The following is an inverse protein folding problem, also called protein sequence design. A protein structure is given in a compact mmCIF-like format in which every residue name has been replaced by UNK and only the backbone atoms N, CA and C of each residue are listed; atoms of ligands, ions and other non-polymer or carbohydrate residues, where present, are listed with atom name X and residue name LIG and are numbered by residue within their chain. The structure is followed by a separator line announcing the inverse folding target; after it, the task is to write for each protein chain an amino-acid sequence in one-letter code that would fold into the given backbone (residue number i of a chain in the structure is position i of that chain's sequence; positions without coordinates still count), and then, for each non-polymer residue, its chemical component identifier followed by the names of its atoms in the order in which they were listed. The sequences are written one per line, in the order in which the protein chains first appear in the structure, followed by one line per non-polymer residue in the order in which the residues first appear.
data_IF_801334506016
#
_entry.id   IF_801334506016
#
_cell.length_a   1.000
_cell.length_b   1.000
_cell.length_c   1.000
_cell.angle_alpha   90.00
_cell.angle_beta   90.00
_cell.angle_gamma   90.00
#
_symmetry.space_group_name_H-M   'P 1'
#
loop_
_entity.id
_entity.type
_entity.pdbx_description
1 polymer ?
#
# COMPACT_ATOMS: atom_id res chain seq x y z
N UNK A 1 19.89 -10.16 -22.81
CA UNK A 1 20.32 -8.86 -22.34
C UNK A 1 20.70 -8.69 -21.02
N UNK A 2 21.94 -8.01 -20.63
CA UNK A 2 22.77 -7.74 -19.54
C UNK A 2 21.23 -6.92 -18.44
N UNK A 3 21.41 -7.97 -16.86
CA UNK A 3 20.68 -7.23 -16.35
C UNK A 3 20.37 -5.91 -15.90
N UNK A 4 21.84 -5.68 -16.13
CA UNK A 4 21.89 -3.99 -15.86
C UNK A 4 21.62 -3.13 -16.59
N UNK A 5 21.34 -3.30 -18.20
CA UNK A 5 20.97 -2.57 -18.59
C UNK A 5 19.28 -2.10 -18.88
N UNK A 6 18.40 -3.81 -19.04
CA UNK A 6 16.89 -4.07 -18.32
C UNK A 6 16.87 -2.47 -16.99
N UNK A 7 17.67 -2.78 -16.26
CA UNK A 7 17.26 -1.85 -14.94
C UNK A 7 17.26 -0.36 -15.06
N UNK A 8 18.52 0.08 -16.18
CA UNK A 8 18.43 1.50 -16.70
C UNK A 8 18.05 2.16 -17.15
N UNK A 9 17.04 0.96 -17.93
CA UNK A 9 16.25 1.54 -19.07
C UNK A 9 15.03 1.54 -18.83
N UNK A 10 14.30 0.38 -17.49
CA UNK A 10 13.07 1.20 -16.70
C UNK A 10 13.71 2.38 -15.92
N UNK A 11 14.59 2.50 -15.79
CA UNK A 11 14.57 3.80 -14.82
C UNK A 11 14.40 4.64 -15.37
N UNK A 12 14.81 5.10 -16.97
CA UNK A 12 15.04 6.12 -18.06
C UNK A 12 13.40 6.52 -18.37
N UNK A 13 12.93 5.21 -18.52
CA UNK A 13 11.57 5.01 -19.55
C UNK A 13 10.33 5.34 -18.12
N UNK A 14 10.50 5.72 -16.83
CA UNK A 14 9.68 6.16 -16.05
C UNK A 14 9.72 7.96 -15.75
N UNK A 15 11.69 7.71 -15.53
CA UNK A 15 11.79 9.33 -16.06
C UNK A 15 11.12 10.13 -17.19
N UNK A 16 11.60 9.50 -18.31
CA UNK A 16 10.52 10.44 -19.34
C UNK A 16 9.21 10.33 -19.50
N UNK A 17 8.54 9.37 -18.88
CA UNK A 17 7.05 9.10 -18.72
C UNK A 17 6.48 10.89 -17.87
N UNK A 18 7.87 10.49 -17.29
CA UNK A 18 7.42 11.89 -15.72
C UNK A 18 7.19 13.14 -15.71
N UNK A 19 8.28 13.20 -16.86
CA UNK A 19 9.17 14.70 -17.30
C UNK A 19 7.60 15.03 -18.09
N UNK A 20 7.92 16.36 -16.90
CA UNK A 20 6.64 18.04 -17.20
C UNK A 20 5.75 17.57 -16.47
N UNK A 21 5.15 16.36 -15.65
CA UNK A 21 4.12 15.82 -14.75
C UNK A 21 4.51 15.12 -13.69
N UNK A 22 5.92 15.52 -13.16
CA UNK A 22 6.30 15.04 -11.92
C UNK A 22 5.40 15.56 -10.61
N UNK A 23 4.75 16.85 -10.80
CA UNK A 23 3.66 17.25 -9.78
C UNK A 23 2.71 15.87 -9.67
N UNK A 24 2.12 15.59 -10.49
CA UNK A 24 0.87 14.58 -11.20
C UNK A 24 1.34 13.16 -10.34
N UNK A 25 2.34 12.71 -10.47
CA UNK A 25 3.02 11.81 -10.14
C UNK A 25 3.23 11.40 -8.94
N UNK A 26 4.19 13.16 -8.29
CA UNK A 26 4.10 12.73 -6.79
C UNK A 26 2.98 13.30 -6.01
N UNK A 27 1.80 14.06 -6.57
CA UNK A 27 0.59 13.96 -5.84
C UNK A 27 -0.11 12.47 -5.81
N UNK A 28 -0.40 11.67 -6.75
CA UNK A 28 -0.91 10.38 -6.82
C UNK A 28 -0.21 9.84 -5.57
N UNK A 29 0.90 9.49 -5.71
CA UNK A 29 1.71 8.38 -5.11
C UNK A 29 1.62 9.12 -3.06
N UNK A 30 1.34 10.64 -3.23
CA UNK A 30 1.53 11.08 -1.92
C UNK A 30 -0.02 11.27 -1.32
N UNK A 31 -0.68 11.88 -1.75
CA UNK A 31 -1.89 12.29 -1.48
C UNK A 31 -2.32 11.32 -0.21
N UNK A 32 -2.52 10.18 -0.05
CA UNK A 32 -2.64 9.15 0.66
C UNK A 32 -1.76 8.90 2.26
N UNK A 33 -0.45 9.43 1.76
CA UNK A 33 0.26 9.67 3.25
C UNK A 33 0.08 11.07 3.57
N UNK A 34 -0.11 12.19 2.61
CA UNK A 34 -0.73 13.13 3.37
C UNK A 34 -2.04 13.46 4.29
N UNK A 35 -3.20 12.64 3.68
CA UNK A 35 -4.36 12.48 4.20
C UNK A 35 -3.94 11.97 5.14
N UNK A 36 -3.45 10.96 5.76
CA UNK A 36 -3.12 10.00 7.12
C UNK A 36 -2.42 10.65 7.96
N UNK A 37 -1.65 11.56 7.32
CA UNK A 37 -0.68 12.84 8.21
C UNK A 37 -1.36 13.58 9.06
N UNK A 38 -2.43 14.28 8.21
CA UNK A 38 -3.28 14.76 8.81
C UNK A 38 -4.30 14.01 9.80
N UNK A 39 -4.89 13.21 8.92
CA UNK A 39 -5.65 12.75 10.49
C UNK A 39 -5.62 12.31 11.34
N UNK A 40 -4.04 11.76 11.25
CA UNK A 40 -2.78 11.47 12.38
C UNK A 40 -2.75 12.26 13.51
N UNK A 41 -2.17 13.64 12.90
CA UNK A 41 -2.57 14.82 13.55
C UNK A 41 -3.51 15.24 14.37
N UNK A 42 -4.80 15.45 13.60
CA UNK A 42 -5.96 15.53 14.37
C UNK A 42 -5.84 14.76 15.23
N UNK A 43 -6.02 13.64 15.55
CA UNK A 43 -6.61 12.43 16.68
C UNK A 43 -5.17 13.32 17.55
N UNK A 44 -4.10 13.23 17.34
CA UNK A 44 -3.19 13.64 18.38
C UNK A 44 -3.26 14.96 18.83
N UNK A 45 -4.00 15.82 18.16
CA UNK A 45 -4.51 17.09 18.82
C UNK A 45 -5.78 16.95 19.72
N UNK A 46 -6.58 16.18 19.04
CA UNK A 46 -7.61 15.78 20.22
C UNK A 46 -7.16 15.17 21.86
N UNK A 47 -6.53 14.25 21.41
CA UNK A 47 -5.84 13.30 22.51
C UNK A 47 -5.33 14.08 23.53
N UNK A 48 -4.63 15.28 22.94
CA UNK A 48 -3.49 16.22 23.73
C UNK A 48 -4.62 17.09 24.35
N UNK A 49 -5.62 17.79 23.72
CA UNK A 49 -6.77 18.66 24.49
C UNK A 49 -7.62 17.97 25.31
N UNK A 50 -8.03 16.50 24.81
CA UNK A 50 -8.62 15.95 26.38
C UNK A 50 -7.63 15.74 27.43
N UNK A 51 -6.83 15.49 27.51
CA UNK A 51 -5.51 15.49 28.62
C UNK A 51 -5.42 16.44 29.02
N UNK A 52 -5.07 18.03 28.36
CA UNK A 52 -5.01 19.38 29.01
C UNK A 52 -6.93 19.67 29.75
N UNK A 53 -7.85 18.67 28.74
CA UNK A 53 -8.99 19.61 29.69
C UNK A 53 -9.01 18.76 30.62
N UNK A 54 -8.93 17.33 31.20
CA UNK A 54 -8.50 16.72 32.61
C UNK A 54 -7.64 17.39 33.26
N UNK A 55 -6.72 17.73 33.07
CA UNK A 55 -5.66 18.31 33.85
C UNK A 55 -6.03 19.62 34.59
N UNK A 56 -6.70 20.63 33.84
CA UNK A 56 -6.84 22.06 34.12
C UNK A 56 -8.80 22.13 34.64
N UNK A 57 -9.48 21.22 34.61
CA UNK A 57 -10.64 21.09 35.09
C UNK A 57 -10.77 19.75 35.57
N UNK A 58 -10.16 19.23 36.47
CA UNK A 58 -10.60 18.00 37.07
C UNK A 58 -12.17 17.69 37.45
N UNK A 59 -12.69 19.14 37.79
CA UNK A 59 -14.44 18.96 38.60
C UNK A 59 -15.50 18.57 37.69
N UNK A 60 -14.69 19.05 36.08
CA UNK A 60 -15.73 18.09 34.80
C UNK A 60 -15.34 16.76 34.78
N UNK A 61 -14.53 16.06 35.44
CA UNK A 61 -14.52 15.30 35.13
C UNK A 61 -14.42 14.24 36.47
N UNK A 62 -14.88 14.94 37.60
CA UNK A 62 -14.88 14.28 39.09
C UNK A 62 -15.99 13.34 39.14
N UNK A 63 -14.84 12.26 40.16
CA UNK A 63 -16.00 10.44 39.82
C UNK A 63 -17.66 10.52 40.15
N UNK A 64 -18.17 11.10 40.86
CA UNK A 64 -19.45 11.47 41.44
C UNK A 64 -20.55 11.73 39.57
N UNK A 65 -19.80 11.94 38.66
CA UNK A 65 -20.98 12.51 37.74
C UNK A 65 -21.44 11.12 36.88
N UNK A 66 -19.67 10.09 36.89
CA UNK A 66 -19.48 9.04 36.48
C UNK A 66 -20.17 7.81 37.29
N UNK A 67 -19.93 8.22 38.54
CA UNK A 67 -20.69 7.39 39.58
C UNK A 67 -21.52 6.59 39.87
N UNK A 68 -22.94 7.89 39.37
CA UNK A 68 -24.54 7.84 38.85
C UNK A 68 -24.73 6.44 37.39
N UNK A 69 -23.71 6.81 36.57
CA UNK A 69 -23.75 6.09 35.00
C UNK A 69 -23.21 4.83 35.76
N UNK A 70 -22.46 4.69 36.73
CA UNK A 70 -21.90 2.99 36.87
C UNK A 70 -22.58 2.43 37.98
N UNK A 71 -23.66 2.95 38.08
CA UNK A 71 -24.14 2.53 39.83
C UNK A 71 -24.99 1.17 39.49
N UNK A 72 -25.01 0.52 38.07
CA UNK A 72 -26.29 -0.22 37.81
C UNK A 72 -25.87 -1.47 37.00
N UNK A 73 -24.91 -1.32 36.58
CA UNK A 73 -24.56 -1.95 35.43
C UNK A 73 -22.55 -2.23 34.89
N UNK A 74 -22.27 -3.66 34.98
CA UNK A 74 -21.03 -4.52 34.95
C UNK A 74 -20.43 -3.93 33.71
N UNK A 75 -21.12 -3.10 32.60
CA UNK A 75 -20.72 -2.73 31.36
C UNK A 75 -19.91 -1.47 31.92
N UNK A 76 -19.73 -0.95 32.76
CA UNK A 76 -18.86 0.26 33.31
C UNK A 76 -17.57 -0.04 33.65
N UNK A 77 -17.28 -1.32 33.71
CA UNK A 77 -16.14 -1.67 34.77
C UNK A 77 -15.33 -2.50 33.01
N UNK A 78 -16.01 -2.74 32.14
CA UNK A 78 -15.26 -3.12 30.94
C UNK A 78 -15.16 -1.89 29.64
N UNK A 79 -15.92 -1.00 29.88
CA UNK A 79 -15.41 0.42 29.08
C UNK A 79 -14.17 1.13 29.51
N UNK A 80 -13.90 0.78 30.63
CA UNK A 80 -12.81 1.32 31.40
C UNK A 80 -11.29 0.41 31.02
N UNK A 81 -11.69 -0.98 30.92
CA UNK A 81 -10.78 -1.94 30.46
C UNK A 81 -10.57 -1.85 28.98
N UNK A 82 -11.60 -1.06 28.49
CA UNK A 82 -11.41 -0.96 26.74
C UNK A 82 -10.30 0.16 26.21
N UNK A 83 -11.03 1.27 27.27
CA UNK A 83 -9.88 2.04 27.23
C UNK A 83 -8.51 2.63 27.03
N UNK A 84 -8.28 1.56 28.51
CA UNK A 84 -6.94 1.51 29.00
C UNK A 84 -6.22 0.18 28.83
N UNK A 85 -6.54 -0.89 28.32
CA UNK A 85 -6.58 -1.96 27.49
C UNK A 85 -6.13 -1.77 26.15
N UNK A 86 -4.98 -0.83 25.44
CA UNK A 86 -4.82 -0.68 24.80
C UNK A 86 -3.29 -2.07 23.84
N UNK A 87 -3.28 -2.97 24.50
CA UNK A 87 -2.20 -4.03 23.85
C UNK A 87 -2.74 -5.05 22.56
N UNK A 88 -4.14 -5.05 22.56
CA UNK A 88 -4.94 -6.21 21.73
C UNK A 88 -5.54 -5.72 21.18
N UNK A 89 -6.46 -4.38 20.83
CA UNK A 89 -6.76 -3.98 20.00
C UNK A 89 -5.42 -3.15 18.54
N UNK A 90 -4.58 -3.11 18.88
CA UNK A 90 -3.20 -2.45 17.66
C UNK A 90 -3.38 -3.46 16.97
N UNK A 91 -3.23 -4.74 16.85
CA UNK A 91 -3.29 -5.75 16.02
C UNK A 91 -4.26 -5.60 14.63
N UNK A 92 -5.04 -6.08 15.41
CA UNK A 92 -6.43 -5.75 13.83
C UNK A 92 -6.21 -4.61 13.40
N UNK A 93 -6.18 -3.11 14.14
CA UNK A 93 -6.00 -1.83 13.82
C UNK A 93 -4.72 -2.00 12.67
N UNK A 94 -3.31 -2.76 13.01
CA UNK A 94 -2.13 -2.39 12.42
C UNK A 94 -2.78 -3.22 10.56
N UNK A 95 -3.24 -4.75 11.03
CA UNK A 95 -3.80 -5.29 9.52
C UNK A 95 -4.34 -4.55 9.02
N UNK A 96 -5.65 -3.94 9.40
CA UNK A 96 -6.54 -2.94 8.86
C UNK A 96 -5.92 -2.08 8.03
N UNK A 97 -4.51 -1.45 8.68
CA UNK A 97 -4.34 -0.25 7.87
C UNK A 97 -3.13 -0.15 7.16
N UNK A 98 -2.67 -1.14 6.94
CA UNK A 98 -1.70 -2.43 6.04
C UNK A 98 -2.15 -2.70 4.77
N UNK A 99 -3.60 -3.66 4.87
CA UNK A 99 -4.61 -3.85 3.77
C UNK A 99 -4.84 -2.55 2.86
N UNK A 100 -5.09 -1.53 3.81
CA UNK A 100 -5.69 0.20 3.24
C UNK A 100 -4.64 0.58 2.24
N UNK A 101 -3.18 0.40 2.91
CA UNK A 101 -1.91 0.85 2.22
C UNK A 101 -1.87 0.03 1.00
N UNK A 102 -2.16 -1.44 0.77
CA UNK A 102 -1.80 -2.20 -0.42
C UNK A 102 -2.31 -1.89 -0.64
N UNK A 103 -4.12 -1.83 -0.78
CA UNK A 103 -5.32 -1.55 -1.98
C UNK A 103 -4.68 -0.28 -2.28
N UNK A 104 -4.79 1.43 -1.93
CA UNK A 104 -3.85 2.58 -2.29
C UNK A 104 -2.70 2.56 -3.36
N UNK A 105 -1.82 1.23 -2.67
CA UNK A 105 -0.73 0.97 -3.11
C UNK A 105 -0.97 0.36 -5.07
N UNK A 106 -1.92 -0.92 -4.86
CA UNK A 106 -2.56 -1.25 -6.15
C UNK A 106 -2.93 -0.41 -6.93
N UNK A 107 -3.62 0.87 -6.17
CA UNK A 107 -4.34 1.91 -7.05
C UNK A 107 -3.39 2.62 -7.69
N UNK A 108 -2.14 3.14 -7.02
CA UNK A 108 -1.26 3.63 -7.72
C UNK A 108 -0.82 2.96 -9.06
N UNK A 109 -0.25 1.83 -8.12
CA UNK A 109 0.35 1.18 -10.02
C UNK A 109 -0.33 0.88 -11.13
N UNK A 110 -1.51 1.01 -10.52
CA UNK A 110 -3.06 0.62 -11.87
C UNK A 110 -2.53 1.91 -12.72
N UNK A 111 -2.89 3.15 -11.85
CA UNK A 111 -2.59 4.82 -12.92
C UNK A 111 -1.17 4.55 -12.96
N UNK A 112 -0.24 4.01 -12.97
CA UNK A 112 1.54 4.38 -13.63
C UNK A 112 1.01 2.93 -14.07
N UNK A 113 0.74 2.07 -14.37
CA UNK A 113 0.80 1.11 -15.26
C UNK A 113 -0.34 1.89 -16.97
N UNK A 114 -1.31 2.32 -16.22
CA UNK A 114 -2.18 3.00 -17.61
C UNK A 114 -1.52 4.24 -18.22
N UNK A 115 -0.68 5.16 -17.47
CA UNK A 115 0.41 6.29 -17.83
C UNK A 115 1.60 5.68 -18.80
N UNK A 116 2.31 4.92 -18.12
CA UNK A 116 3.54 4.10 -18.84
C UNK A 116 3.16 3.60 -20.17
N UNK A 117 1.73 3.16 -20.40
CA UNK A 117 1.42 2.43 -21.99
C UNK A 117 0.64 4.08 -22.47
N UNK A 118 0.19 4.95 -22.01
CA UNK A 118 -0.32 6.10 -22.43
C UNK A 118 0.01 7.15 -21.63
N UNK A 119 1.24 7.60 -22.36
CA UNK A 119 1.85 9.21 -21.58
C UNK A 119 1.38 10.30 -21.66
N UNK A 120 0.15 10.75 -22.46
CA UNK A 120 -0.28 11.56 -22.68
C UNK A 120 -1.94 11.75 -22.47
N UNK A 121 -2.06 10.51 -21.14
CA UNK A 121 -3.33 10.08 -20.46
C UNK A 121 -3.00 11.59 -19.54
N UNK A 122 -5.03 12.04 -19.16
CA UNK A 122 -5.04 13.18 -18.64
C UNK A 122 -5.80 12.07 -17.61
N UNK A 123 -5.53 11.99 -16.39
CA UNK A 123 -6.10 11.52 -15.18
C UNK A 123 -6.11 12.68 -14.10
N UNK A 124 -7.33 12.07 -13.09
CA UNK A 124 -6.94 13.29 -11.67
C UNK A 124 -5.74 12.14 -10.84
N UNK A 125 -4.84 12.48 -9.95
CA UNK A 125 -3.98 12.27 -9.23
C UNK A 125 -4.94 11.38 -8.00
N UNK A 126 -6.05 11.97 -7.38
CA UNK A 126 -6.88 11.68 -6.06
C UNK A 126 -7.37 10.28 -6.67
N UNK A 127 -8.73 10.83 -7.84
CA UNK A 127 -9.35 9.24 -8.51
C UNK A 127 -8.27 8.31 -9.00
N UNK A 128 -7.19 8.56 -9.31
CA UNK A 128 -6.51 7.87 -9.39
C UNK A 128 -6.04 6.67 -8.39
N UNK A 129 -4.97 7.03 -7.86
CA UNK A 129 -4.74 6.78 -6.32
C UNK A 129 -5.74 6.28 -5.55
N UNK A 130 -7.09 6.54 -5.59
CA UNK A 130 -7.63 5.58 -5.15
C UNK A 130 -8.57 4.44 -6.21
N UNK A 131 -8.40 4.73 -7.01
CA UNK A 131 -9.02 3.71 -8.36
C UNK A 131 -9.55 2.37 -7.97
N UNK A 132 -8.82 1.94 -7.26
CA UNK A 132 -9.24 0.47 -6.59
C UNK A 132 -10.29 0.07 -5.87
N UNK A 133 -11.06 1.26 -5.12
CA UNK A 133 -11.43 1.38 -4.46
C UNK A 133 -13.28 1.10 -5.00
N UNK A 134 -13.08 1.02 -6.51
CA UNK A 134 -14.00 1.53 -7.33
C UNK A 134 -14.91 -0.48 -7.36
N UNK A 135 -15.54 -0.24 -7.39
CA UNK A 135 -16.42 -2.15 -7.66
C UNK A 135 -15.86 -2.51 -8.16
N UNK A 136 -15.56 -2.69 -9.99
CA UNK A 136 -14.80 -2.68 -10.98
C UNK A 136 -13.62 -3.16 -10.16
N UNK A 137 -12.84 -2.81 -9.55
CA UNK A 137 -11.17 -3.65 -9.06
C UNK A 137 -11.28 -4.00 -7.49
N UNK A 138 -12.42 -3.46 -6.70
CA UNK A 138 -12.14 -3.40 -5.35
C UNK A 138 -12.23 -5.27 -4.69
N UNK A 139 -13.31 -5.34 -5.20
CA UNK A 139 -13.64 -7.37 -4.71
C UNK A 139 -12.30 -7.71 -5.32
N UNK A 140 -12.27 -7.76 -6.43
CA UNK A 140 -10.65 -8.93 -6.88
C UNK A 140 -9.21 -8.50 -5.77
N UNK A 141 -9.17 -7.14 -5.81
CA UNK A 141 -8.29 -6.47 -5.27
C UNK A 141 -8.52 -7.03 -3.62
N UNK A 142 -8.94 -7.01 -3.28
CA UNK A 142 -9.37 -7.77 -1.34
C UNK A 142 -9.16 -9.47 -2.19
N UNK A 143 -9.69 -10.10 -3.14
CA UNK A 143 -9.82 -11.62 -3.22
C UNK A 143 -8.41 -11.63 -3.32
N UNK A 144 -7.34 -11.24 -4.05
CA UNK A 144 -6.08 -11.37 -4.17
C UNK A 144 -5.31 -11.33 -3.40
N UNK A 145 -5.92 -9.81 -2.27
CA UNK A 145 -4.87 -9.51 -0.94
C UNK A 145 -5.05 -10.88 0.09
N UNK A 146 -6.16 -11.67 -0.23
CA UNK A 146 -6.67 -12.45 1.55
C UNK A 146 -5.89 -13.75 0.44
N UNK A 147 -5.89 -14.26 -0.94
CA UNK A 147 -5.47 -15.34 -1.16
C UNK A 147 -3.75 -15.02 -1.13
N UNK A 148 -3.08 -14.06 -1.24
CA UNK A 148 -1.75 -13.86 -1.24
C UNK A 148 -1.14 -13.80 0.14
N UNK A 149 -1.99 -13.21 1.18
CA UNK A 149 -1.57 -13.73 2.43
C UNK A 149 -1.99 -15.01 3.37
N UNK A 150 -3.12 -15.53 3.01
CA UNK A 150 -3.12 -17.20 2.78
C UNK A 150 -1.71 -17.83 2.45
N UNK A 151 -1.37 -18.21 1.71
CA UNK A 151 -0.75 -18.47 0.41
C UNK A 151 0.73 -17.96 1.28
N UNK A 152 1.12 -16.81 1.31
CA UNK A 152 2.28 -16.26 2.26
C UNK A 152 2.47 -16.62 3.45
N UNK A 153 1.28 -16.55 4.43
CA UNK A 153 1.64 -17.16 5.66
C UNK A 153 2.06 -18.82 5.69
N UNK A 154 1.36 -19.60 5.12
CA UNK A 154 1.32 -21.23 5.22
C UNK A 154 2.67 -21.29 4.55
N UNK A 155 3.57 -20.72 3.42
CA UNK A 155 4.73 -21.00 3.01
C UNK A 155 5.97 -20.32 4.08
N UNK A 156 5.67 -19.25 4.83
CA UNK A 156 6.40 -18.56 5.87
C UNK A 156 6.39 -19.41 7.13
N UNK A 157 4.97 -20.39 7.06
CA UNK A 157 5.14 -21.24 8.28
C UNK A 157 5.44 -22.32 8.08
N UNK A 158 5.96 -22.81 6.77
CA UNK A 158 7.27 -23.84 6.66
C UNK A 158 8.45 -23.41 6.43
N UNK A 159 9.04 -22.40 5.93
CA UNK A 159 10.00 -22.01 6.29
C UNK A 159 10.26 -20.09 5.87
N UNK A 160 10.68 -19.34 6.44
CA UNK A 160 10.93 -17.93 6.47
C UNK A 160 11.26 -17.99 4.87
N UNK A 161 12.22 -18.34 4.74
CA UNK A 161 12.83 -18.34 3.16
C UNK A 161 12.20 -18.27 1.97
N UNK A 162 11.41 -19.67 1.96
CA UNK A 162 10.60 -19.81 0.48
C UNK A 162 9.30 -19.21 0.89
N UNK A 163 8.97 -18.30 2.18
CA UNK A 163 8.07 -17.04 1.95
C UNK A 163 8.31 -16.09 1.38
N UNK A 164 9.53 -15.54 1.72
CA UNK A 164 10.03 -14.34 0.91
C UNK A 164 10.02 -14.06 -0.20
N UNK A 165 10.74 -15.86 -1.18
CA UNK A 165 10.41 -16.02 -2.48
C UNK A 165 9.30 -15.98 -2.84
N UNK A 166 8.34 -16.15 -2.36
CA UNK A 166 7.03 -16.81 -2.53
C UNK A 166 6.11 -15.02 -3.05
N UNK A 167 6.54 -14.17 -1.84
CA UNK A 167 6.01 -12.63 -1.98
C UNK A 167 6.44 -11.98 -3.47
N UNK A 168 7.85 -12.38 -3.86
CA UNK A 168 8.31 -11.76 -4.76
C UNK A 168 7.87 -12.31 -6.31
N UNK A 169 7.26 -13.83 -6.10
CA UNK A 169 6.18 -14.34 -6.97
C UNK A 169 4.90 -14.07 -7.43
N UNK A 170 4.46 -13.42 -6.29
CA UNK A 170 3.26 -12.70 -6.34
C UNK A 170 2.93 -11.92 -6.46
N UNK A 171 4.14 -10.81 -6.44
CA UNK A 171 3.79 -9.35 -6.67
C UNK A 171 3.15 -8.75 -7.67
N UNK A 172 3.15 -9.42 -9.00
CA UNK A 172 2.77 -8.68 -10.23
C UNK A 172 1.19 -9.42 -10.57
N UNK A 173 0.68 -10.25 -9.33
CA UNK A 173 -1.08 -10.54 -9.62
C UNK A 173 -1.81 -9.60 -9.58
N UNK A 174 -1.77 -8.49 -8.74
CA UNK A 174 -2.79 -7.09 -9.39
C UNK A 174 -2.75 -6.48 -10.36
N UNK A 175 -1.60 -6.42 -11.56
CA UNK A 175 -1.33 -5.55 -12.81
C UNK A 175 -2.12 -6.97 -13.34
N UNK A 176 -2.03 -8.16 -13.40
CA UNK A 176 -2.24 -9.44 -13.96
C UNK A 176 -3.67 -9.38 -14.40
N UNK A 177 -4.26 -9.05 -12.93
CA UNK A 177 -5.95 -8.96 -13.11
C UNK A 177 -6.18 -7.67 -14.01
N UNK A 178 -5.78 -6.30 -13.48
CA UNK A 178 -6.17 -5.33 -14.63
C UNK A 178 -5.34 -5.65 -16.14
N UNK A 179 -4.88 -6.23 -16.46
CA UNK A 179 -4.97 -6.72 -17.69
C UNK A 179 -5.60 -7.61 -18.43
N UNK A 180 -6.34 -8.52 -17.62
CA UNK A 180 -7.40 -9.58 -17.79
C UNK A 180 -8.44 -8.98 -17.92
N UNK A 181 -8.84 -7.58 -17.01
CA UNK A 181 -9.29 -7.42 -16.98
C UNK A 181 -9.98 -6.10 -18.59
N UNK A 182 -9.02 -5.63 -18.43
CA UNK A 182 -8.72 -4.73 -20.10
C UNK A 182 -9.42 -5.84 -21.67
N UNK A 183 -8.82 -6.68 -21.32
CA UNK A 183 -8.80 -7.79 -22.34
C UNK A 183 -10.42 -8.22 -22.32
N UNK A 184 -11.29 -8.35 -21.29
CA UNK A 184 -12.33 -8.36 -21.69
C UNK A 184 -12.18 -10.15 -20.68
N UNK A 185 -11.47 -10.42 -20.17
CA UNK A 185 -11.81 -11.96 -19.95
C UNK A 185 -11.55 -11.97 -17.95
N UNK A 186 -12.19 -11.09 -17.77
CA UNK A 186 -12.41 -11.11 -16.16
C UNK A 186 -13.64 -11.68 -15.46
N UNK A 187 -14.65 -12.06 -16.14
CA UNK A 187 -15.63 -12.63 -15.70
C UNK A 187 -15.57 -14.23 -15.85
N UNK A 188 -14.31 -14.49 -16.43
CA UNK A 188 -13.70 -15.94 -16.61
C UNK A 188 -12.08 -16.09 -16.07
N UNK A 189 -11.69 -15.38 -15.50
CA UNK A 189 -10.73 -15.82 -14.51
C UNK A 189 -10.98 -16.06 -12.87
N UNK A 190 -10.17 -17.19 -12.37
CA UNK A 190 -10.25 -17.21 -11.20
C UNK A 190 -9.19 -16.32 -10.51
N UNK A 191 -9.25 -15.85 -9.32
CA UNK A 191 -8.66 -15.37 -8.31
C UNK A 191 -6.89 -15.82 -8.54
N UNK A 192 -7.20 -16.97 -7.90
CA UNK A 192 -6.30 -17.40 -7.80
C UNK A 192 -5.07 -17.93 -9.10
N UNK A 193 -5.88 -17.79 -10.69
CA UNK A 193 -5.35 -17.60 -11.62
C UNK A 193 -4.35 -16.55 -11.83
N UNK A 194 -5.08 -15.55 -11.25
CA UNK A 194 -3.72 -14.31 -11.15
C UNK A 194 -2.47 -14.75 -10.76
N UNK A 195 -2.63 -15.35 -9.10
CA UNK A 195 -1.70 -15.67 -8.74
C UNK A 195 -0.42 -16.46 -9.33
N UNK A 196 -1.43 -17.61 -9.69
CA UNK A 196 -0.29 -18.72 -10.83
C UNK A 196 0.04 -17.94 -12.22
N UNK A 197 -0.64 -16.89 -12.89
CA UNK A 197 0.18 -16.50 -13.78
C UNK A 197 0.86 -15.70 -13.15
N UNK A 198 1.23 -14.76 -12.13
CA UNK A 198 2.01 -13.84 -11.37
C UNK A 198 3.52 -15.21 -11.05
N UNK A 199 3.18 -16.30 -10.87
CA UNK A 199 4.63 -17.10 -10.31
C UNK A 199 5.15 -17.75 -12.05
N UNK A 200 4.43 -18.22 -12.78
CA UNK A 200 4.37 -18.02 -14.48
C UNK A 200 5.85 -16.61 -14.73
N UNK A 201 4.93 -16.02 -14.30
CA UNK A 201 5.55 -14.65 -15.42
C UNK A 201 6.59 -14.64 -14.55
N UNK A 202 7.21 -14.48 -13.44
CA UNK A 202 8.13 -13.87 -12.68
C UNK A 202 9.23 -15.41 -12.32
N UNK A 203 8.86 -16.19 -13.52
CA UNK A 203 9.95 -17.46 -13.45
C UNK A 203 11.34 -16.89 -14.29
N UNK A 204 11.92 -17.47 -13.22
CA UNK A 204 13.45 -16.31 -13.84
C UNK A 204 14.24 -15.10 -13.11
N UNK A 205 12.75 -13.98 -13.45
CA UNK A 205 12.66 -12.72 -13.25
C UNK A 205 12.85 -12.55 -11.71
N UNK A 206 12.58 -13.13 -11.07
CA UNK A 206 12.82 -12.92 -9.30
C UNK A 206 13.49 -12.28 -8.49
N UNK A 207 15.02 -13.08 -9.46
CA UNK A 207 16.39 -11.89 -9.11
C UNK A 207 16.81 -10.79 -9.39
N UNK A 208 16.15 -10.69 -10.83
CA UNK A 208 16.29 -9.39 -11.16
C UNK A 208 15.23 -7.84 -11.07
N UNK A 209 13.99 -8.63 -10.47
CA UNK A 209 13.36 -7.62 -9.60
C UNK A 209 13.75 -7.36 -8.22
N UNK A 210 14.24 -8.45 -7.55
CA UNK A 210 15.32 -8.22 -6.07
C UNK A 210 16.56 -7.38 -6.33
N UNK A 211 17.52 -7.60 -7.45
CA UNK A 211 18.47 -6.05 -7.68
C UNK A 211 17.89 -5.45 -8.20
N UNK A 212 16.54 -5.21 -8.93
CA UNK A 212 16.07 -4.01 -9.14
C UNK A 212 15.65 -3.24 -8.01
N UNK A 213 15.16 -4.19 -7.05
CA UNK A 213 14.35 -3.41 -5.55
C UNK A 213 16.16 -2.94 -4.99
N UNK A 214 16.67 -3.52 -4.79
CA UNK A 214 18.04 -3.66 -4.04
C UNK A 214 18.72 -2.45 -4.68
N UNK A 215 18.62 -1.72 -5.82
CA UNK A 215 19.17 -0.91 -6.85
C UNK A 215 18.60 0.79 -6.60
N UNK A 216 17.25 0.39 -5.64
CA UNK A 216 16.39 1.54 -5.12
C UNK A 216 16.63 2.15 -3.36
N UNK A 217 17.84 1.12 -2.94
CA UNK A 217 18.00 1.21 -1.20
C UNK A 217 19.14 2.37 -1.11
N UNK A 218 19.77 2.92 -2.13
CA UNK A 218 20.83 3.31 -2.03
C UNK A 218 19.75 5.19 -1.71
N UNK A 219 18.89 5.40 -2.88
CA UNK A 219 17.68 6.24 -3.18
C UNK A 219 17.31 6.64 -1.95
N UNK A 220 16.73 5.35 -0.79
CA UNK A 220 15.68 5.07 0.05
C UNK A 220 16.63 5.69 1.05
N UNK A 221 18.24 5.65 1.64
CA UNK A 221 18.90 5.72 2.45
C UNK A 221 19.37 7.27 2.63
N UNK A 222 19.35 7.88 1.06
CA UNK A 222 19.66 9.39 0.63
C UNK A 222 17.96 10.19 0.82
N UNK A 223 17.14 9.82 0.96
CA UNK A 223 15.91 10.57 1.24
C UNK A 223 15.52 10.02 2.88
N UNK A 224 16.30 9.22 3.85
CA UNK A 224 16.21 9.54 5.07
C UNK A 224 17.41 10.29 5.69
N UNK A 225 18.55 11.14 5.05
CA UNK A 225 19.34 11.99 5.35
C UNK A 225 18.80 13.37 5.23
N UNK A 226 17.88 13.38 4.55
CA UNK A 226 17.33 14.61 3.52
C UNK A 226 16.41 14.79 4.49
N UNK A 227 15.80 14.56 5.74
CA UNK A 227 15.07 14.62 7.01
C UNK A 227 13.27 13.97 6.19
N UNK A 228 13.58 13.41 4.97
CA UNK A 228 12.30 12.27 4.33
C UNK A 228 11.96 13.40 3.50
N UNK A 229 12.53 14.38 3.62
CA UNK A 229 12.17 15.68 1.97
C UNK A 229 12.16 14.64 0.64
N UNK A 230 12.62 13.83 0.22
CA UNK A 230 13.51 12.95 -0.30
C UNK A 230 12.52 12.35 -1.01
N UNK A 231 11.83 11.68 -0.24
CA UNK A 231 10.52 10.57 -0.23
C UNK A 231 9.48 11.13 -1.23
N UNK A 232 9.02 12.53 -1.67
CA UNK A 232 8.31 13.37 -2.67
C UNK A 232 8.58 12.95 -3.61
N UNK A 233 9.90 12.46 -4.68
CA UNK A 233 10.35 12.11 -5.29
C UNK A 233 10.65 10.98 -5.38
N UNK A 234 11.04 10.04 -4.43
CA UNK A 234 11.15 8.72 -4.81
C UNK A 234 9.92 7.39 -4.39
N UNK A 235 8.93 7.98 -3.94
CA UNK A 235 7.98 7.34 -3.49
C UNK A 235 7.27 7.43 -5.07
N UNK A 236 6.83 8.20 -6.02
CA UNK A 236 6.37 8.18 -7.72
C UNK A 236 7.54 7.40 -7.87
N UNK A 237 8.96 8.01 -8.11
CA UNK A 237 9.69 7.19 -8.76
C UNK A 237 9.94 5.52 -8.79
N UNK A 238 9.91 5.13 -7.64
CA UNK A 238 10.27 3.62 -7.39
C UNK A 238 8.75 2.77 -7.24
N UNK A 239 7.88 3.33 -7.52
CA UNK A 239 6.67 2.66 -8.02
C UNK A 239 6.24 2.92 -9.22
N UNK A 240 6.41 3.44 -9.94
CA UNK A 240 6.92 3.37 -11.22
C UNK A 240 7.93 3.10 -12.08
N UNK A 241 9.28 2.63 -11.57
CA UNK A 241 9.85 1.84 -11.70
C UNK A 241 9.70 0.08 -11.73
N UNK A 242 8.53 -0.44 -10.70
CA UNK A 242 7.91 -1.53 -10.23
C UNK A 242 7.33 -1.91 -11.23
N UNK A 243 6.26 -0.65 -11.74
CA UNK A 243 5.15 -1.17 -12.41
C UNK A 243 6.01 -1.09 -14.17
N UNK A 244 6.88 -0.41 -14.61
CA UNK A 244 7.32 -0.05 -15.70
C UNK A 244 7.91 -1.86 -15.71
N UNK A 245 8.47 -2.25 -14.63
CA UNK A 245 8.77 -3.76 -14.67
C UNK A 245 8.52 -5.18 -14.99
N UNK A 246 6.98 -4.82 -14.56
CA UNK A 246 5.39 -5.33 -15.22
C UNK A 246 5.51 -5.34 -16.42
N UNK A 247 5.62 -4.13 -16.88
CA UNK A 247 5.20 -3.99 -18.25
C UNK A 247 6.12 -4.64 -19.35
N UNK A 248 7.24 -4.54 -19.01
CA UNK A 248 8.78 -5.03 -19.52
C UNK A 248 8.28 -6.57 -19.23
N UNK A 249 8.03 -7.28 -18.33
CA UNK A 249 7.78 -8.48 -18.04
C UNK A 249 6.94 -9.19 -19.81
N UNK A 250 5.83 -8.44 -19.08
CA UNK A 250 4.09 -8.84 -20.22
C UNK A 250 4.86 -8.63 -21.83
N UNK A 251 5.98 -7.12 -21.64
CA UNK A 251 6.32 -7.50 -23.81
C UNK A 251 7.53 -8.52 -23.78
N UNK A 252 7.75 -9.16 -22.92
CA UNK A 252 8.83 -9.97 -23.41
C UNK A 252 8.67 -11.62 -23.41
N UNK A 253 6.95 -12.06 -22.57
CA UNK A 253 6.22 -13.23 -22.87
C UNK A 253 5.67 -13.24 -23.88
#
# INVERSE_FOLDING_TARGET
MSNHRIRHQLKNEVKQTFKGHWGQASLTALIPIIIQAVAGFIISMVILMSIYLISTHPDIFHPSYWSNLTSGDSTSSEFYKEVTSSNNHSEVWNFVRGALMTFIGVGINYTFLDWLRNPELKFSPVKGAFQVFTKRYFIPALAIFVLQFIFQFLWTLLFIIPGIIKYFSYSQSYLIYKDQLASGNADRIEYVDCITMSRKLMMGHKFEFFTLKLSMIGWYLLCLVSFGIGFIWYIPYSQGVYTAFYKHLVEAS
#
